data_IF_627120211219
#
_entry.id   IF_627120211219
#
_cell.length_a   1.000
_cell.length_b   1.000
_cell.length_c   1.000
_cell.angle_alpha   90.00
_cell.angle_beta   90.00
_cell.angle_gamma   90.00
#
_symmetry.space_group_name_H-M   'P 1'
#
loop_
_entity.id
_entity.type
_entity.pdbx_description
1 polymer ?
#
# COMPACT_ATOMS: atom_id res chain seq x y z
N UNK A 1 -8.63 -58.03 -20.22
CA UNK A 1 -9.50 -56.83 -21.40
C UNK A 1 -10.55 -56.34 -20.04
N UNK A 2 -10.08 -55.49 -19.18
CA UNK A 2 -9.12 -53.99 -19.60
C UNK A 2 -10.32 -52.94 -19.64
N UNK A 3 -10.49 -52.03 -18.34
CA UNK A 3 -9.96 -50.62 -18.68
C UNK A 3 -11.09 -49.50 -18.96
N UNK A 4 -12.40 -50.31 -18.60
CA UNK A 4 -13.66 -49.33 -19.04
C UNK A 4 -14.69 -49.02 -17.37
N UNK A 5 -14.78 -49.78 -16.80
CA UNK A 5 -15.04 -49.38 -15.35
C UNK A 5 -14.57 -48.59 -14.56
N UNK A 6 -13.13 -48.50 -14.55
CA UNK A 6 -12.19 -47.73 -13.33
C UNK A 6 -12.04 -46.12 -14.37
N UNK A 7 -12.21 -46.05 -15.28
CA UNK A 7 -12.14 -45.05 -16.20
C UNK A 7 -13.36 -43.83 -16.01
N UNK A 8 -14.37 -44.24 -15.32
CA UNK A 8 -15.62 -43.09 -15.47
C UNK A 8 -15.61 -42.10 -14.25
N UNK A 9 -15.21 -40.99 -14.78
CA UNK A 9 -15.57 -39.45 -13.81
C UNK A 9 -15.26 -39.71 -12.46
N UNK A 10 -13.88 -39.70 -12.02
CA UNK A 10 -13.30 -38.97 -11.14
C UNK A 10 -13.71 -37.62 -11.50
N UNK A 11 -14.80 -36.75 -10.36
CA UNK A 11 -14.79 -35.58 -10.57
C UNK A 11 -13.82 -34.21 -10.90
N UNK A 12 -13.57 -33.48 -11.30
CA UNK A 12 -12.80 -32.79 -11.57
C UNK A 12 -12.51 -32.13 -9.92
N UNK A 13 -11.41 -32.61 -9.68
CA UNK A 13 -10.84 -31.87 -8.72
C UNK A 13 -10.77 -30.66 -8.75
N UNK A 14 -11.27 -29.71 -8.85
CA UNK A 14 -11.37 -28.23 -8.41
C UNK A 14 -10.33 -28.05 -7.74
N UNK A 15 -9.39 -27.92 -8.29
CA UNK A 15 -7.93 -27.04 -7.77
C UNK A 15 -8.73 -25.57 -6.96
N UNK A 16 -9.03 -25.56 -5.83
CA UNK A 16 -9.46 -24.40 -5.05
C UNK A 16 -7.79 -23.92 -4.71
N UNK A 17 -7.56 -23.22 -6.29
CA UNK A 17 -6.32 -22.48 -5.84
C UNK A 17 -7.10 -21.42 -4.65
N UNK A 18 -6.43 -21.62 -3.87
CA UNK A 18 -6.44 -20.42 -2.65
C UNK A 18 -5.38 -19.22 -2.95
N UNK A 19 -6.04 -18.61 -3.49
CA UNK A 19 -5.58 -17.04 -4.07
C UNK A 19 -5.03 -16.57 -2.81
N UNK A 20 -3.54 -16.73 -3.23
CA UNK A 20 -2.68 -16.44 -2.19
C UNK A 20 -2.65 -14.67 -2.35
N UNK A 21 -2.91 -13.57 -0.92
CA UNK A 21 -3.75 -12.92 -1.24
C UNK A 21 -3.07 -12.27 -1.99
N UNK A 22 -1.50 -12.64 -2.36
CA UNK A 22 -1.04 -11.57 -3.15
C UNK A 22 -1.28 -11.31 -5.11
N UNK A 23 -2.10 -12.36 -5.23
CA UNK A 23 -2.23 -12.55 -6.51
C UNK A 23 -3.24 -11.99 -6.75
N UNK A 24 -4.29 -11.33 -5.63
CA UNK A 24 -5.86 -10.77 -5.53
C UNK A 24 -5.32 -9.30 -5.73
N UNK A 25 -4.04 -8.72 -5.26
CA UNK A 25 -3.87 -7.19 -5.42
C UNK A 25 -3.67 -6.97 -6.94
N UNK A 26 -2.99 -7.59 -7.80
CA UNK A 26 -2.88 -7.26 -9.30
C UNK A 26 -3.93 -7.11 -9.93
N UNK A 27 -5.58 -7.84 -9.45
CA UNK A 27 -6.41 -7.69 -10.61
C UNK A 27 -7.46 -6.47 -9.68
N UNK A 28 -7.23 -6.03 -8.66
CA UNK A 28 -8.23 -5.11 -7.97
C UNK A 28 -8.54 -3.78 -8.84
N UNK A 29 -9.61 -4.00 -8.76
CA UNK A 29 -10.17 -2.45 -9.36
C UNK A 29 -9.57 -1.19 -8.29
N UNK A 30 -9.97 0.01 -9.59
CA UNK A 30 -9.42 1.05 -8.59
C UNK A 30 -10.22 1.42 -7.63
N UNK A 31 -11.80 1.04 -7.37
CA UNK A 31 -12.89 1.15 -6.15
C UNK A 31 -11.85 0.09 -5.05
N UNK A 32 -11.66 -0.91 -5.59
CA UNK A 32 -11.56 -2.38 -4.19
C UNK A 32 -9.88 -1.52 -3.87
N UNK A 33 -8.97 -0.72 -4.42
CA UNK A 33 -7.64 -0.45 -4.27
C UNK A 33 -7.95 0.76 -3.45
N UNK A 34 -8.78 1.94 -4.04
CA UNK A 34 -9.13 2.80 -2.80
C UNK A 34 -9.58 2.43 -2.07
N UNK A 35 -10.93 1.71 -1.54
CA UNK A 35 -11.24 0.80 -0.08
C UNK A 35 -9.74 0.29 0.94
N UNK A 36 -9.57 -0.53 -0.17
CA UNK A 36 -8.67 -1.27 1.02
C UNK A 36 -6.96 -0.24 1.24
N UNK A 37 -6.85 0.61 0.76
CA UNK A 37 -5.89 1.74 1.08
C UNK A 37 -6.56 2.46 1.92
N UNK A 38 -7.78 2.73 1.98
CA UNK A 38 -8.19 4.14 3.38
C UNK A 38 -8.23 2.98 4.65
N UNK A 39 -8.88 1.78 4.30
CA UNK A 39 -8.91 0.88 5.64
C UNK A 39 -7.57 0.91 6.02
N UNK A 40 -6.06 0.24 5.08
CA UNK A 40 -5.01 0.23 6.06
C UNK A 40 -4.40 1.72 6.57
N UNK A 41 -5.22 2.88 6.21
CA UNK A 41 -4.63 4.22 6.17
C UNK A 41 -5.12 4.78 7.86
N UNK A 42 -6.14 4.13 7.64
CA UNK A 42 -6.89 4.49 9.37
C UNK A 42 -6.23 3.45 10.11
N UNK A 43 -6.62 2.56 10.25
CA UNK A 43 -6.04 1.17 11.07
C UNK A 43 -4.42 1.42 11.21
N UNK A 44 -2.95 2.11 10.56
CA UNK A 44 -1.79 2.46 10.48
C UNK A 44 -2.38 3.94 11.55
N UNK A 45 -2.95 4.98 10.80
CA UNK A 45 -2.98 5.91 11.65
C UNK A 45 -3.31 5.42 13.24
N UNK A 46 -4.41 4.74 13.15
CA UNK A 46 -4.84 4.48 14.84
C UNK A 46 -3.85 3.93 15.84
N UNK A 47 -3.11 3.21 14.66
CA UNK A 47 -2.03 2.18 15.87
C UNK A 47 -1.34 3.04 15.86
N UNK A 48 -0.58 3.96 14.99
CA UNK A 48 0.36 5.27 15.93
C UNK A 48 -0.14 6.29 16.95
N UNK A 49 -1.27 6.32 16.78
CA UNK A 49 -2.18 7.00 17.93
C UNK A 49 -1.65 6.14 19.06
N UNK A 50 -1.93 4.97 19.62
CA UNK A 50 -1.63 3.92 20.27
C UNK A 50 -0.48 3.76 20.99
N UNK A 51 0.50 3.64 19.75
CA UNK A 51 1.89 3.52 19.78
C UNK A 51 3.07 4.73 20.59
N UNK A 52 2.03 5.89 20.48
CA UNK A 52 2.27 7.09 21.11
C UNK A 52 1.59 7.30 22.65
N UNK A 53 0.69 7.00 22.69
CA UNK A 53 -0.53 6.80 24.36
C UNK A 53 1.10 5.75 24.87
N UNK A 54 1.16 4.61 24.61
CA UNK A 54 1.50 3.79 25.11
C UNK A 54 3.14 3.57 25.27
N UNK A 55 3.59 4.83 24.91
CA UNK A 55 4.75 5.36 25.36
C UNK A 55 5.83 4.46 24.50
N UNK A 56 5.50 4.17 23.34
CA UNK A 56 6.42 3.33 22.78
C UNK A 56 7.59 4.08 21.73
N UNK A 57 8.53 3.79 21.26
CA UNK A 57 9.74 4.47 20.64
C UNK A 57 9.29 5.34 19.82
N UNK A 58 10.03 6.50 19.41
CA UNK A 58 9.37 7.54 18.86
C UNK A 58 9.83 7.25 16.81
N UNK A 59 10.97 6.41 16.85
CA UNK A 59 10.88 5.81 15.70
C UNK A 59 10.16 4.94 14.88
N UNK A 60 9.49 4.27 16.38
CA UNK A 60 8.47 3.03 15.69
C UNK A 60 7.06 4.16 15.27
N UNK A 61 6.79 5.02 16.29
CA UNK A 61 5.32 5.63 16.14
C UNK A 61 5.47 6.26 14.54
N UNK A 62 6.88 6.69 14.24
CA UNK A 62 7.33 7.36 13.15
C UNK A 62 6.79 6.20 12.19
N UNK A 63 7.49 5.38 12.31
CA UNK A 63 7.47 4.67 10.90
C UNK A 63 5.84 4.03 10.48
N UNK A 64 5.09 3.65 11.47
CA UNK A 64 3.65 3.58 11.52
C UNK A 64 2.65 4.43 10.89
N UNK A 65 3.16 5.84 11.43
CA UNK A 65 2.08 6.96 10.89
C UNK A 65 2.99 7.11 9.46
N UNK A 66 3.80 6.89 9.18
CA UNK A 66 4.44 7.25 8.00
C UNK A 66 3.67 6.19 6.76
N UNK A 67 3.59 4.76 7.09
CA UNK A 67 3.05 4.04 6.14
C UNK A 67 1.50 4.31 5.94
N UNK A 68 0.88 5.12 6.87
CA UNK A 68 -0.45 5.40 7.40
C UNK A 68 -0.68 6.55 5.73
N UNK A 69 0.33 7.60 5.56
CA UNK A 69 0.77 8.72 4.78
C UNK A 69 0.51 7.78 3.60
N UNK A 70 1.40 7.11 3.49
CA UNK A 70 1.52 6.32 2.28
C UNK A 70 0.14 5.86 1.68
N UNK A 71 -0.49 5.46 2.29
CA UNK A 71 -1.88 4.74 2.03
C UNK A 71 -2.59 5.24 1.68
N UNK A 72 -2.84 6.50 2.41
CA UNK A 72 -3.87 7.73 2.21
C UNK A 72 -3.57 8.28 0.60
N UNK A 73 -2.11 8.57 0.49
CA UNK A 73 -1.96 9.21 -0.74
C UNK A 73 -2.22 8.11 -1.90
N UNK A 74 -1.75 6.71 -1.65
CA UNK A 74 -2.55 6.01 -2.96
C UNK A 74 -3.68 5.90 -2.75
N UNK A 75 -4.71 6.00 -1.51
CA UNK A 75 -6.15 5.67 -1.87
C UNK A 75 -6.64 7.14 -2.45
N UNK A 76 -5.93 8.35 -2.38
CA UNK A 76 -6.46 9.27 -3.09
C UNK A 76 -5.75 9.09 -4.88
N UNK A 77 -4.98 8.85 -5.03
CA UNK A 77 -4.39 8.15 -6.75
C UNK A 77 -5.80 7.07 -6.87
N UNK A 78 -6.12 5.76 -5.89
CA UNK A 78 -6.55 4.93 -7.00
C UNK A 78 -8.51 5.92 -7.20
N UNK A 79 -8.80 6.69 -6.13
CA UNK A 79 -10.13 7.50 -6.26
C UNK A 79 -10.18 8.09 -7.65
N UNK A 80 -9.01 8.70 -8.13
CA UNK A 80 -9.17 9.24 -9.35
C UNK A 80 -8.14 8.68 -10.29
N UNK A 81 -8.04 7.50 -10.50
CA UNK A 81 -7.88 6.12 -11.00
C UNK A 81 -6.51 6.59 -12.01
N UNK A 82 -5.63 6.97 -11.08
CA UNK A 82 -4.00 7.24 -11.68
C UNK A 82 -3.38 6.89 -10.70
N UNK A 83 -2.84 5.51 -10.60
CA UNK A 83 -1.78 5.51 -9.75
C UNK A 83 -0.23 5.76 -9.77
N UNK A 84 -0.41 5.78 -8.84
CA UNK A 84 1.37 6.14 -8.60
C UNK A 84 2.94 4.94 -9.35
N UNK A 85 3.93 5.27 -10.15
CA UNK A 85 4.43 4.79 -10.86
C UNK A 85 5.82 4.77 -9.34
N UNK A 86 5.69 5.33 -8.30
CA UNK A 86 6.68 5.35 -6.93
C UNK A 86 6.05 5.47 -6.08
N UNK A 87 6.26 4.79 -4.57
CA UNK A 87 6.17 5.12 -3.43
C UNK A 87 7.16 6.08 -2.45
N UNK A 88 7.86 6.47 -2.97
CA UNK A 88 8.51 8.06 -2.45
C UNK A 88 7.60 8.82 -2.05
N UNK A 89 7.66 9.28 -0.67
CA UNK A 89 6.29 10.35 -0.48
C UNK A 89 6.66 11.77 -1.32
N UNK A 90 7.70 12.39 -1.61
CA UNK A 90 8.11 13.08 -3.00
C UNK A 90 6.96 12.90 -3.97
N UNK A 91 7.29 11.57 -4.59
CA UNK A 91 6.36 11.63 -5.89
C UNK A 91 5.01 10.89 -5.45
N UNK A 92 4.58 10.66 -4.36
CA UNK A 92 3.28 10.26 -3.94
C UNK A 92 2.66 11.70 -4.03
N UNK A 93 3.17 12.66 -3.32
CA UNK A 93 2.63 14.19 -3.40
C UNK A 93 2.88 14.60 -4.61
N UNK A 94 3.56 14.18 -5.92
CA UNK A 94 3.65 15.09 -6.73
C UNK A 94 2.13 14.56 -7.70
N UNK A 95 2.32 13.24 -7.70
CA UNK A 95 0.83 12.55 -7.96
C UNK A 95 -0.56 13.29 -7.24
N UNK A 96 -0.33 13.39 -6.04
CA UNK A 96 -1.86 13.79 -5.43
C UNK A 96 -2.34 15.40 -5.99
N UNK A 97 -1.11 16.05 -6.39
CA UNK A 97 -0.93 17.32 -6.37
C UNK A 97 -1.30 17.61 -8.05
N UNK A 98 -1.13 17.06 -9.02
CA UNK A 98 -1.66 16.90 -10.23
C UNK A 98 -3.28 16.50 -10.36
N UNK A 99 -3.86 15.69 -9.68
CA UNK A 99 -5.02 14.70 -9.31
C UNK A 99 -6.23 16.05 -8.76
N UNK A 100 -5.67 16.62 -7.48
CA UNK A 100 -6.46 17.68 -6.84
C UNK A 100 -5.84 18.46 -6.04
N UNK A 101 -6.51 20.16 -6.10
CA UNK A 101 -5.35 20.84 -4.92
C UNK A 101 -5.74 20.37 -4.02
N UNK A 102 -4.30 20.38 -3.42
CA UNK A 102 -3.57 19.94 -2.07
C UNK A 102 -2.49 20.60 -1.31
N UNK A 103 -2.89 20.96 0.51
CA UNK A 103 -2.89 21.82 1.28
C UNK A 103 -0.82 22.13 0.86
N UNK A 104 -0.68 23.50 0.50
CA UNK A 104 0.98 23.31 0.44
C UNK A 104 1.72 23.34 1.71
N UNK A 105 1.39 23.63 2.99
CA UNK A 105 2.18 23.08 4.31
C UNK A 105 2.21 21.52 4.66
N UNK A 106 0.87 21.07 3.69
CA UNK A 106 0.90 19.73 4.32
C UNK A 106 2.01 18.70 3.08
N UNK A 107 1.66 19.43 2.10
CA UNK A 107 2.94 18.62 1.01
C UNK A 107 4.40 18.73 1.71
N UNK A 108 4.62 20.02 1.73
CA UNK A 108 5.81 20.06 2.27
C UNK A 108 6.48 19.25 3.31
N UNK A 109 5.15 19.33 4.27
CA UNK A 109 5.98 18.22 5.59
C UNK A 109 5.67 16.92 5.21
N UNK A 110 4.77 15.92 4.34
CA UNK A 110 5.33 15.20 3.78
C UNK A 110 6.47 14.56 2.73
N UNK A 111 6.57 15.58 1.76
CA UNK A 111 7.91 15.47 1.28
C UNK A 111 9.00 15.88 1.95
N UNK A 112 9.43 16.08 3.07
CA UNK A 112 9.83 15.91 4.35
C UNK A 112 11.03 14.69 4.96
N UNK A 113 9.58 13.81 4.96
CA UNK A 113 9.67 12.15 5.47
C UNK A 113 10.72 11.79 4.32
N UNK A 114 11.11 11.43 3.24
CA UNK A 114 11.94 11.35 2.35
C UNK A 114 13.37 11.60 2.55
N UNK A 115 13.41 12.31 3.23
CA UNK A 115 14.70 12.92 4.00
C UNK A 115 15.45 12.19 5.64
N UNK A 116 14.26 11.74 5.97
CA UNK A 116 14.02 11.33 6.96
C UNK A 116 14.63 9.57 7.06
N UNK A 117 13.97 9.55 5.94
CA UNK A 117 14.14 7.82 5.79
C UNK A 117 15.17 7.53 4.92
N UNK A 118 15.85 8.56 4.16
CA UNK A 118 17.38 8.46 3.36
C UNK A 118 17.16 7.65 1.78
N UNK A 119 15.50 8.56 1.73
CA UNK A 119 15.62 7.83 0.33
C UNK A 119 15.92 8.79 -0.83
N UNK A 120 16.46 9.94 -0.74
CA UNK A 120 17.38 10.42 -1.19
C UNK A 120 19.08 10.69 -0.67
N UNK A 121 20.17 9.96 -0.22
CA UNK A 121 20.80 9.93 0.02
C UNK A 121 21.93 9.11 -1.14
N UNK A 122 22.33 10.15 -2.44
CA UNK A 122 23.45 9.07 -3.02
C UNK A 122 24.45 9.07 -2.40
N UNK A 123 24.82 10.18 -1.35
CA UNK A 123 25.92 10.05 -0.28
C UNK A 123 26.17 8.58 0.19
N UNK A 124 25.41 7.85 0.64
CA UNK A 124 25.33 6.41 1.42
C UNK A 124 25.19 5.59 -0.01
N UNK A 125 25.59 6.09 -1.46
CA UNK A 125 25.31 4.43 -2.48
C UNK A 125 26.99 4.41 -2.09
N UNK A 126 27.54 3.76 -1.76
CA UNK A 126 28.49 2.47 -2.21
C UNK A 126 28.37 1.51 -3.04
N UNK A 127 28.68 1.37 -3.97
CA UNK A 127 28.57 0.15 -5.19
C UNK A 127 28.92 -1.05 -4.87
#
# INVERSE_FOLDING_TARGET
>A
MSSLQERLAAAPQTIKFGASEHMSKLFESDAQRFARNLDEAIAYHRRARLFRQDGMRVSLVFNVASIAIECYLIALCAYFRDMPFNHSYGNLVDDVERLMSFPPLLAQRIRALDKIFGICSLDDYHH
#
